data_IF_746255324268
#
_entry.id   IF_746255324268
#
_cell.length_a   1.000
_cell.length_b   1.000
_cell.length_c   1.000
_cell.angle_alpha   90.00
_cell.angle_beta   90.00
_cell.angle_gamma   90.00
#
_symmetry.space_group_name_H-M   'P 1'
#
loop_
_entity.id
_entity.type
_entity.pdbx_description
1 polymer ?
#
# COMPACT_ATOMS: atom_id res chain seq x y z
N UNK A 1 -90.19 3.69 -2.05
CA UNK A 1 -89.75 2.34 -1.05
C UNK A 1 -88.73 2.27 -1.96
N UNK A 2 -87.21 1.71 -1.53
CA UNK A 2 -86.22 1.04 -1.44
C UNK A 2 -85.15 1.94 -0.98
N UNK A 3 -84.75 1.35 0.60
CA UNK A 3 -83.83 1.67 0.67
C UNK A 3 -82.34 0.78 1.09
N UNK A 4 -80.95 1.22 0.85
CA UNK A 4 -79.87 0.29 1.51
C UNK A 4 -79.55 -0.62 0.89
N UNK A 5 -78.12 -0.36 0.57
CA UNK A 5 -77.18 -1.57 0.46
C UNK A 5 -75.94 -0.98 0.34
N UNK A 6 -75.61 -0.50 1.30
CA UNK A 6 -74.14 -0.19 1.30
C UNK A 6 -73.40 -1.21 2.55
N UNK A 7 -71.90 -1.03 2.70
CA UNK A 7 -71.12 -1.62 3.21
C UNK A 7 -71.00 -2.85 4.03
N UNK A 8 -70.13 -3.63 3.26
CA UNK A 8 -69.41 -4.58 3.65
C UNK A 8 -68.26 -4.75 2.31
N UNK A 9 -67.11 -3.67 2.96
CA UNK A 9 -65.73 -3.44 2.17
C UNK A 9 -64.96 -3.36 3.56
N UNK A 10 -65.16 -4.92 4.70
CA UNK A 10 -64.47 -5.20 5.61
C UNK A 10 -63.05 -4.52 5.59
N UNK A 11 -62.22 -5.60 6.34
CA UNK A 11 -60.85 -5.52 7.52
C UNK A 11 -60.28 -6.37 6.76
N UNK A 12 -60.30 -7.08 6.24
CA UNK A 12 -59.88 -8.28 4.85
C UNK A 12 -59.24 -7.44 3.69
N UNK A 13 -59.60 -6.55 3.14
CA UNK A 13 -59.40 -6.08 1.83
C UNK A 13 -57.68 -5.27 2.71
N UNK A 14 -58.03 -4.23 3.64
CA UNK A 14 -56.94 -3.46 3.86
C UNK A 14 -55.58 -4.49 4.60
N UNK A 15 -56.00 -5.74 5.28
CA UNK A 15 -54.90 -6.78 5.94
C UNK A 15 -54.59 -6.72 4.38
N UNK A 16 -54.91 -7.24 3.57
CA UNK A 16 -54.27 -7.91 2.35
C UNK A 16 -53.22 -6.79 1.47
N UNK A 17 -53.54 -5.50 1.65
CA UNK A 17 -53.18 -4.44 0.91
C UNK A 17 -51.88 -4.06 1.72
N UNK A 18 -52.20 -4.13 2.79
CA UNK A 18 -50.97 -3.93 3.65
C UNK A 18 -49.50 -4.70 3.80
N UNK A 19 -50.94 -6.14 3.42
CA UNK A 19 -49.28 -7.47 3.27
C UNK A 19 -48.73 -7.59 2.34
N UNK A 20 -49.46 -6.88 0.73
CA UNK A 20 -48.55 -7.40 -0.48
C UNK A 20 -47.68 -5.56 -0.52
N UNK A 21 -47.70 -4.67 0.25
CA UNK A 21 -47.40 -3.46 0.26
C UNK A 21 -45.79 -3.71 1.41
N UNK A 22 -46.21 -5.00 2.08
CA UNK A 22 -44.38 -4.94 3.09
C UNK A 22 -44.16 -6.07 2.45
N UNK A 23 -44.48 -6.82 1.27
CA UNK A 23 -44.30 -7.58 0.65
C UNK A 23 -43.04 -7.23 -0.90
N UNK A 24 -43.56 -6.06 -0.97
CA UNK A 24 -43.38 -5.12 -2.55
C UNK A 24 -42.29 -4.24 -1.52
N UNK A 25 -42.08 -4.23 -0.50
CA UNK A 25 -41.05 -2.80 0.43
C UNK A 25 -39.82 -4.11 0.65
N UNK A 26 -40.06 -5.12 1.26
CA UNK A 26 -38.90 -6.13 1.62
C UNK A 26 -38.22 -6.70 -0.04
N UNK A 27 -39.02 -7.15 -0.95
CA UNK A 27 -38.41 -7.41 -2.03
C UNK A 27 -37.82 -6.41 -3.04
N UNK A 28 -38.24 -4.95 -2.97
CA UNK A 28 -37.58 -3.92 -3.43
C UNK A 28 -36.08 -3.90 -2.31
N UNK A 29 -36.35 -3.95 -1.12
CA UNK A 29 -35.17 -3.76 -0.60
C UNK A 29 -34.06 -5.06 -1.03
N UNK A 30 -34.24 -5.77 -0.83
CA UNK A 30 -33.62 -7.00 -1.83
C UNK A 30 -32.83 -6.64 -3.03
N UNK A 31 -33.75 -6.43 -3.99
CA UNK A 31 -33.37 -5.88 -4.98
C UNK A 31 -32.46 -5.09 -5.10
N UNK A 32 -32.40 -4.03 -4.31
CA UNK A 32 -31.75 -2.88 -3.78
C UNK A 32 -30.40 -3.35 -3.17
N UNK A 33 -30.66 -4.45 -2.60
CA UNK A 33 -29.17 -4.73 -1.58
C UNK A 33 -28.55 -5.61 -2.77
N UNK A 34 -29.15 -6.72 -3.39
CA UNK A 34 -28.63 -7.27 -4.42
C UNK A 34 -27.60 -6.06 -5.73
N UNK A 35 -28.46 -5.35 -5.85
CA UNK A 35 -27.70 -4.07 -7.05
C UNK A 35 -26.91 -3.50 -6.51
N UNK A 36 -26.39 -3.05 -5.11
CA UNK A 36 -25.21 -2.46 -4.28
C UNK A 36 -24.66 -3.31 -4.31
N UNK A 37 -24.68 -4.31 -3.49
CA UNK A 37 -23.63 -5.70 -3.44
C UNK A 37 -22.85 -6.02 -5.35
N UNK A 38 -23.52 -5.83 -6.29
CA UNK A 38 -23.22 -6.21 -7.59
C UNK A 38 -22.55 -5.09 -7.73
N UNK A 39 -22.77 -3.85 -7.25
CA UNK A 39 -21.97 -2.56 -8.25
C UNK A 39 -20.45 -2.46 -7.27
N UNK A 40 -20.51 -3.10 -6.22
CA UNK A 40 -19.35 -3.05 -4.76
C UNK A 40 -18.27 -3.88 -6.07
N UNK A 41 -19.16 -4.88 -6.02
CA UNK A 41 -18.43 -6.22 -6.86
C UNK A 41 -17.49 -5.93 -7.85
N UNK A 42 -18.10 -5.02 -9.17
CA UNK A 42 -18.13 -4.26 -10.32
C UNK A 42 -16.54 -3.58 -9.86
N UNK A 43 -16.71 -2.85 -9.17
CA UNK A 43 -15.80 -1.66 -8.85
C UNK A 43 -15.10 -2.06 -8.21
N UNK A 44 -15.04 -3.33 -7.34
CA UNK A 44 -13.54 -3.92 -6.77
C UNK A 44 -12.97 -4.89 -7.90
N UNK A 45 -13.61 -5.37 -8.82
CA UNK A 45 -13.29 -5.90 -10.18
C UNK A 45 -12.15 -5.08 -11.01
N UNK A 46 -12.51 -3.53 -11.11
CA UNK A 46 -11.62 -2.57 -11.46
C UNK A 46 -10.19 -2.37 -11.12
N UNK A 47 -10.47 -2.45 -9.91
CA UNK A 47 -8.99 -1.89 -9.27
C UNK A 47 -7.98 -3.20 -8.81
N UNK A 48 -6.53 -3.02 -8.84
CA UNK A 48 -5.67 -3.11 -9.07
C UNK A 48 -5.18 -3.77 -7.74
N UNK A 49 -5.31 -5.15 -7.84
CA UNK A 49 -4.78 -6.13 -6.59
C UNK A 49 -3.16 -6.14 -6.38
N UNK A 50 -3.28 -5.93 -4.91
CA UNK A 50 -1.73 -5.80 -4.45
C UNK A 50 -1.51 -6.43 -3.55
N UNK A 51 -0.62 -7.35 -2.85
CA UNK A 51 0.17 -7.56 -1.95
C UNK A 51 1.21 -7.37 -1.58
N UNK A 52 1.46 -6.40 -0.11
CA UNK A 52 2.20 -5.50 0.32
C UNK A 52 2.70 -5.78 1.57
N UNK A 53 4.44 -6.28 1.45
CA UNK A 53 4.90 -6.72 2.16
C UNK A 53 6.39 -5.51 3.26
N UNK A 54 6.06 -5.55 4.30
CA UNK A 54 6.52 -4.41 5.19
C UNK A 54 7.05 -4.76 6.18
N UNK A 55 8.43 -3.82 6.88
CA UNK A 55 8.78 -4.57 8.06
C UNK A 55 8.75 -3.57 8.99
N UNK A 56 7.33 -2.94 9.00
CA UNK A 56 6.60 -1.81 9.28
C UNK A 56 6.22 -2.39 11.15
N UNK A 57 6.51 -1.48 12.01
CA UNK A 57 6.59 -1.74 13.59
C UNK A 57 5.87 -0.80 14.52
N UNK A 58 5.42 -1.26 15.52
CA UNK A 58 4.84 -0.12 16.42
C UNK A 58 5.67 -0.68 17.94
N UNK A 59 6.27 -0.09 18.75
CA UNK A 59 6.86 1.33 18.10
C UNK A 59 8.16 1.11 17.26
N UNK A 60 8.10 2.03 16.15
CA UNK A 60 8.76 1.91 14.74
C UNK A 60 10.64 1.88 15.50
N UNK A 61 10.77 1.14 14.37
CA UNK A 61 12.42 1.46 14.52
C UNK A 61 12.66 2.15 13.15
N UNK A 62 12.15 2.44 11.91
CA UNK A 62 11.82 3.65 11.29
C UNK A 62 10.74 3.99 10.58
N UNK A 63 9.93 5.14 10.88
CA UNK A 63 8.50 5.60 10.88
C UNK A 63 8.69 5.47 9.27
N UNK A 64 9.50 6.34 8.63
CA UNK A 64 8.67 5.99 7.38
C UNK A 64 8.09 4.82 5.89
N UNK A 65 8.05 3.30 6.57
CA UNK A 65 6.58 2.88 6.77
C UNK A 65 5.11 3.22 7.16
N UNK A 66 5.30 3.85 8.25
CA UNK A 66 4.03 4.16 8.55
C UNK A 66 3.28 5.88 7.48
N UNK A 67 4.11 6.28 6.78
CA UNK A 67 4.19 6.84 6.15
C UNK A 67 3.24 6.22 4.53
N UNK A 68 4.51 5.14 3.92
CA UNK A 68 4.26 4.25 3.00
C UNK A 68 2.78 3.85 2.96
N UNK A 69 2.44 2.85 4.50
CA UNK A 69 1.12 2.18 4.51
C UNK A 69 0.08 3.10 4.31
N UNK A 70 0.27 4.55 5.58
CA UNK A 70 -1.12 5.26 4.74
C UNK A 70 -1.27 5.77 3.85
N UNK A 71 -0.40 5.99 2.58
CA UNK A 71 -0.50 6.14 1.42
C UNK A 71 -0.69 5.12 0.67
N UNK A 72 -0.60 3.94 0.42
CA UNK A 72 -0.97 2.52 0.11
C UNK A 72 -2.74 2.72 -0.17
N UNK A 73 -3.18 3.09 1.65
CA UNK A 73 -4.39 3.04 2.27
C UNK A 73 -5.22 4.12 1.18
N UNK A 74 -4.59 5.53 0.89
CA UNK A 74 -5.12 6.07 0.40
C UNK A 74 -5.96 6.37 -0.63
N UNK A 75 -5.26 5.36 -1.58
CA UNK A 75 -4.80 5.08 -3.19
C UNK A 75 -6.32 4.16 -3.45
N UNK A 76 -7.35 5.32 -3.98
CA UNK A 76 -8.49 4.41 -4.12
C UNK A 76 -8.73 3.11 -5.77
N UNK A 77 -7.76 3.20 -6.04
CA UNK A 77 -7.30 2.55 -7.69
C UNK A 77 -7.03 1.13 -7.41
N UNK A 78 -6.41 1.01 -6.13
CA UNK A 78 -5.85 -0.26 -5.39
C UNK A 78 -6.47 -0.74 -4.73
N UNK A 79 -6.41 -2.31 -4.73
CA UNK A 79 -7.49 -3.16 -3.75
C UNK A 79 -6.30 -4.21 -3.22
N UNK A 80 -6.17 -3.92 -1.56
CA UNK A 80 -4.81 -4.36 -0.88
C UNK A 80 -5.09 -5.81 -0.39
N UNK A 81 -5.15 -6.84 -0.91
CA UNK A 81 -5.27 -8.15 -0.88
C UNK A 81 -4.84 -8.57 0.54
N UNK A 82 -3.50 -8.32 0.94
CA UNK A 82 -2.85 -8.55 1.67
C UNK A 82 -1.72 -7.95 2.74
N UNK A 83 -1.39 -7.83 3.72
CA UNK A 83 0.15 -7.62 4.28
C UNK A 83 0.67 -8.03 4.62
N UNK A 84 1.89 -8.39 4.67
CA UNK A 84 2.47 -9.68 5.51
C UNK A 84 3.94 -8.54 5.87
N UNK A 85 3.52 -8.93 7.14
CA UNK A 85 4.82 -8.47 8.19
C UNK A 85 6.16 -9.10 8.35
N UNK A 86 7.10 -8.18 7.71
CA UNK A 86 8.56 -8.71 7.91
C UNK A 86 8.94 -9.08 9.17
N UNK A 87 9.85 -10.02 9.48
CA UNK A 87 11.05 -10.05 10.99
C UNK A 87 10.27 -10.62 11.71
N UNK A 88 9.60 -11.93 11.65
CA UNK A 88 8.43 -12.34 12.47
C UNK A 88 8.82 -12.12 14.27
N UNK A 89 10.11 -12.83 14.72
CA UNK A 89 10.44 -12.87 15.97
C UNK A 89 10.38 -11.41 16.71
N UNK A 90 10.50 -9.93 15.80
CA UNK A 90 10.48 -8.84 16.23
C UNK A 90 9.05 -8.24 16.00
N UNK A 91 8.07 -8.86 15.44
CA UNK A 91 6.57 -8.45 15.37
C UNK A 91 5.93 -8.99 17.20
N UNK A 92 6.19 -9.93 17.67
CA UNK A 92 5.73 -10.08 18.71
C UNK A 92 6.32 -9.23 19.47
N UNK A 93 7.14 -7.89 19.92
CA UNK A 93 7.72 -7.24 20.60
C UNK A 93 7.11 -5.58 20.63
N UNK A 94 7.23 -5.80 18.82
CA UNK A 94 6.77 -4.33 18.05
C UNK A 94 5.96 -4.78 17.34
N UNK A 95 4.52 -4.90 17.27
CA UNK A 95 3.58 -5.76 16.27
C UNK A 95 3.17 -4.17 15.48
N UNK A 96 3.62 -4.80 14.26
CA UNK A 96 2.90 -3.42 12.97
C UNK A 96 1.43 -4.16 12.66
N UNK A 97 1.13 -4.53 13.65
CA UNK A 97 -0.76 -5.28 13.56
C UNK A 97 -1.51 -3.74 14.33
N UNK A 98 -0.66 -3.18 15.13
CA UNK A 98 -1.28 -1.88 15.53
C UNK A 98 -1.44 -0.76 14.60
N UNK A 99 -0.76 -0.02 14.05
CA UNK A 99 -1.02 0.58 12.88
C UNK A 99 -2.10 0.17 11.91
N UNK A 100 -2.07 -0.73 11.23
CA UNK A 100 -2.62 -1.57 10.22
C UNK A 100 -4.19 -1.32 11.21
N UNK A 101 -4.58 -1.75 12.44
CA UNK A 101 -6.13 -1.96 12.77
C UNK A 101 -6.26 -0.25 13.21
N UNK A 102 -5.20 0.67 12.94
CA UNK A 102 -5.72 2.10 13.13
C UNK A 102 -6.15 2.69 11.85
N UNK A 103 -5.54 2.16 10.43
CA UNK A 103 -5.92 2.67 9.05
C UNK A 103 -6.78 1.85 8.60
N UNK A 104 -7.04 0.38 9.09
CA UNK A 104 -8.50 0.10 8.63
C UNK A 104 -9.65 0.52 9.26
N UNK A 105 -9.44 1.33 10.74
CA UNK A 105 -10.31 2.18 11.38
C UNK A 105 -11.12 3.30 10.76
N UNK A 106 -9.68 4.11 10.32
CA UNK A 106 -9.81 5.65 9.81
C UNK A 106 -10.24 5.30 8.22
N UNK A 107 -10.10 4.50 7.55
CA UNK A 107 -10.46 4.37 6.11
C UNK A 107 -11.78 3.29 5.99
N UNK A 108 -12.00 2.72 7.32
CA UNK A 108 -13.37 1.47 7.11
C UNK A 108 -12.92 0.43 6.18
N UNK A 109 -11.32 0.31 5.76
CA UNK A 109 -11.14 -0.91 5.22
C UNK A 109 -11.00 -2.21 6.50
N UNK A 110 -10.85 -3.32 5.88
CA UNK A 110 -10.91 -4.36 6.67
C UNK A 110 -9.45 -5.16 5.72
N UNK A 111 -8.50 -5.30 5.95
CA UNK A 111 -7.19 -4.95 5.15
C UNK A 111 -6.65 -6.61 6.10
N UNK A 112 -6.24 -7.75 5.35
CA UNK A 112 -5.90 -9.22 6.04
C UNK A 112 -4.65 -8.74 6.12
N UNK A 113 -3.79 -9.15 7.31
CA UNK A 113 -2.03 -8.82 7.60
C UNK A 113 -1.62 -11.23 8.09
N UNK A 114 -0.66 -11.17 8.26
CA UNK A 114 0.06 -12.25 8.15
C UNK A 114 1.54 -11.85 8.76
N UNK A 115 1.97 -12.79 9.83
CA UNK A 115 3.48 -12.41 10.19
C UNK A 115 3.83 -13.14 9.50
N UNK A 116 5.27 -12.85 8.97
CA UNK A 116 6.01 -13.31 7.98
C UNK A 116 7.38 -13.73 8.43
N UNK A 117 8.01 -14.68 8.06
CA UNK A 117 9.13 -15.18 8.30
C UNK A 117 9.95 -14.92 9.45
N UNK A 118 10.70 -15.78 9.75
CA UNK A 118 11.43 -14.88 11.37
C UNK A 118 12.87 -15.23 10.75
N UNK A 119 13.20 -15.96 10.23
CA UNK A 119 14.78 -16.09 10.10
C UNK A 119 15.05 -15.66 8.94
N UNK A 120 16.65 -15.51 8.39
CA UNK A 120 16.89 -15.32 6.89
C UNK A 120 17.21 -16.97 6.57
N UNK A 121 16.48 -16.62 5.01
CA UNK A 121 16.87 -17.97 4.12
C UNK A 121 18.36 -18.62 4.30
N UNK A 122 18.20 -19.85 4.07
CA UNK A 122 19.74 -20.27 4.17
C UNK A 122 20.26 -20.09 2.73
N UNK A 123 19.82 -20.49 2.07
CA UNK A 123 20.33 -20.46 0.62
C UNK A 123 19.17 -19.68 -0.31
N UNK A 124 20.01 -18.85 -1.59
CA UNK A 124 18.76 -18.12 -2.58
C UNK A 124 17.19 -19.84 -2.33
N UNK A 125 17.98 -20.54 -2.74
CA UNK A 125 16.64 -21.36 -3.42
C UNK A 125 16.06 -21.66 -1.86
N UNK A 126 15.99 -21.51 -0.76
CA UNK A 126 15.91 -22.08 0.48
C UNK A 126 13.78 -21.66 0.51
N UNK A 127 13.35 -23.25 1.09
CA UNK A 127 11.18 -22.86 1.01
C UNK A 127 11.13 -22.01 2.26
N UNK A 128 11.95 -21.85 2.91
CA UNK A 128 11.53 -21.47 4.80
C UNK A 128 10.77 -22.43 5.74
N UNK A 129 10.64 -23.52 5.19
CA UNK A 129 10.04 -24.68 5.94
C UNK A 129 9.98 -25.04 7.03
N UNK A 130 11.70 -24.97 7.94
CA UNK A 130 12.44 -25.62 8.37
C UNK A 130 12.25 -24.48 9.58
N UNK A 131 11.28 -23.27 9.03
CA UNK A 131 11.16 -22.44 10.45
C UNK A 131 10.19 -22.61 11.20
N UNK A 132 9.84 -22.23 12.35
CA UNK A 132 8.92 -22.38 13.06
C UNK A 132 6.97 -21.88 12.57
N UNK A 133 6.22 -22.61 12.91
CA UNK A 133 4.91 -22.62 12.26
C UNK A 133 4.55 -21.48 12.07
N UNK A 134 4.25 -20.85 13.26
CA UNK A 134 3.98 -19.42 14.19
C UNK A 134 4.44 -18.25 12.49
N UNK A 135 5.55 -18.42 12.09
CA UNK A 135 6.36 -17.79 10.88
C UNK A 135 6.18 -18.01 9.79
N UNK A 136 5.02 -18.98 9.29
CA UNK A 136 5.04 -19.12 8.04
C UNK A 136 3.51 -18.76 7.28
N UNK A 137 2.24 -18.02 8.03
CA UNK A 137 1.37 -17.61 7.46
C UNK A 137 1.46 -16.83 6.74
N UNK A 138 2.95 -15.93 6.87
CA UNK A 138 2.67 -14.63 5.88
C UNK A 138 3.14 -14.98 4.35
N UNK A 139 3.66 -16.21 4.30
CA UNK A 139 4.14 -16.92 2.95
C UNK A 139 2.80 -17.21 2.22
N UNK A 140 1.93 -18.34 3.49
CA UNK A 140 0.95 -19.07 3.05
C UNK A 140 -0.10 -18.41 2.56
N UNK A 141 -0.53 -17.09 3.46
CA UNK A 141 -0.84 -15.86 2.99
C UNK A 141 -0.66 -15.24 1.31
N UNK A 142 0.58 -15.02 1.27
CA UNK A 142 0.70 -14.45 -0.19
C UNK A 142 0.29 -15.86 -1.25
N UNK A 143 0.93 -16.83 -1.25
CA UNK A 143 0.51 -18.32 -2.05
C UNK A 143 -1.11 -18.37 -2.36
N UNK A 144 -1.74 -17.94 -0.98
CA UNK A 144 -3.13 -18.23 -0.89
C UNK A 144 -3.82 -17.04 -2.16
N UNK A 145 -3.42 -15.58 -1.70
CA UNK A 145 -4.25 -14.54 -2.99
C UNK A 145 -3.39 -14.63 -3.51
N UNK A 146 -2.90 -14.98 -4.24
CA UNK A 146 -2.06 -15.52 -5.77
C UNK A 146 -2.48 -16.70 -6.28
N UNK A 147 -3.08 -17.85 -5.67
CA UNK A 147 -3.63 -18.74 -6.22
C UNK A 147 -5.31 -18.34 -6.43
N UNK A 148 -6.02 -17.69 -5.21
CA UNK A 148 -7.68 -17.78 -5.29
C UNK A 148 -7.28 -16.17 -6.07
N UNK A 149 -6.61 -15.22 -6.72
CA UNK A 149 -6.82 -14.45 -7.43
C UNK A 149 -7.39 -14.37 -9.11
N UNK A 150 -8.45 -14.07 -9.45
CA UNK A 150 -8.69 -13.60 -10.86
C UNK A 150 -8.32 -13.08 -11.64
N UNK A 151 -7.49 -11.83 -11.28
CA UNK A 151 -6.32 -11.42 -11.93
C UNK A 151 -5.00 -10.98 -11.44
N UNK A 152 -4.00 -11.12 -12.57
CA UNK A 152 -2.80 -10.84 -11.91
C UNK A 152 -2.37 -9.65 -11.35
N UNK A 153 -1.83 -10.09 -9.56
CA UNK A 153 -1.67 -9.88 -8.65
C UNK A 153 -0.15 -8.84 -9.09
N UNK A 154 -0.17 -7.30 -8.74
CA UNK A 154 1.25 -6.78 -8.24
C UNK A 154 1.42 -6.87 -6.76
N UNK A 155 3.21 -7.21 -6.69
CA UNK A 155 3.74 -7.23 -4.98
C UNK A 155 4.52 -5.91 -4.78
N UNK A 156 4.23 -5.49 -3.95
CA UNK A 156 5.17 -4.58 -3.47
C UNK A 156 5.82 -4.81 -2.47
N UNK A 157 6.94 -4.74 -1.78
CA UNK A 157 7.90 -4.72 -0.87
C UNK A 157 8.65 -3.79 -0.68
N UNK A 158 9.10 -3.39 0.85
CA UNK A 158 9.95 -1.88 1.47
C UNK A 158 10.49 -2.80 2.70
N UNK A 159 10.15 -3.85 2.53
CA UNK A 159 11.24 -4.65 3.99
C UNK A 159 12.00 -5.82 3.03
N UNK A 160 12.38 -6.41 4.23
CA UNK A 160 13.44 -7.89 2.99
C UNK A 160 12.44 -8.65 2.54
N UNK A 161 12.97 -8.77 1.02
CA UNK A 161 12.64 -9.96 0.21
C UNK A 161 12.18 -11.55 0.52
N UNK A 162 12.43 -11.85 1.62
CA UNK A 162 12.75 -12.95 2.31
C UNK A 162 11.23 -13.68 2.37
N UNK A 163 10.13 -13.46 3.11
CA UNK A 163 8.94 -14.07 2.28
C UNK A 163 8.21 -14.09 0.59
N UNK A 164 9.00 -13.23 0.23
CA UNK A 164 8.34 -13.33 -1.39
C UNK A 164 9.32 -14.43 -2.23
N UNK A 165 10.84 -14.13 -1.61
CA UNK A 165 11.87 -15.34 -1.96
C UNK A 165 10.98 -17.17 -1.62
N UNK A 166 10.37 -16.72 -0.60
CA UNK A 166 10.65 -18.17 0.03
C UNK A 166 8.57 -18.74 -0.72
N UNK A 167 8.28 -17.87 -0.61
CA UNK A 167 6.69 -17.95 -1.69
C UNK A 167 7.15 -18.51 -3.80
N UNK A 168 7.81 -17.62 -3.59
CA UNK A 168 8.36 -17.92 -5.04
C UNK A 168 9.21 -19.62 -5.29
N UNK A 169 9.96 -19.73 -4.30
CA UNK A 169 10.61 -21.39 -4.19
C UNK A 169 10.10 -22.55 -3.56
N UNK A 170 8.56 -22.01 -3.24
CA UNK A 170 7.61 -23.38 -2.61
C UNK A 170 6.59 -23.17 -4.21
N UNK A 171 5.99 -22.09 -5.09
CA UNK A 171 5.61 -22.14 -6.29
C UNK A 171 5.90 -21.11 -7.53
N UNK A 172 7.09 -21.47 -7.73
CA UNK A 172 7.16 -20.91 -9.09
C UNK A 172 6.57 -20.75 -10.08
N UNK A 173 5.64 -21.77 -10.13
CA UNK A 173 5.11 -21.46 -11.55
C UNK A 173 3.60 -20.75 -11.28
N UNK A 174 2.81 -20.69 -9.81
CA UNK A 174 2.32 -19.44 -9.67
C UNK A 174 2.37 -18.34 -9.80
N UNK A 175 3.93 -17.94 -8.88
CA UNK A 175 4.01 -16.54 -9.23
C UNK A 175 4.26 -16.00 -10.36
N UNK A 176 5.10 -17.21 -11.63
CA UNK A 176 5.39 -16.81 -13.51
C UNK A 176 3.66 -16.52 -13.57
N UNK A 177 2.85 -17.23 -13.37
CA UNK A 177 1.30 -17.04 -13.66
C UNK A 177 0.29 -15.77 -13.34
N UNK A 178 0.70 -15.39 -11.58
CA UNK A 178 0.25 -14.67 -11.22
C UNK A 178 0.58 -12.95 -10.80
N UNK A 179 1.77 -13.32 -10.58
CA UNK A 179 2.30 -12.01 -10.33
C UNK A 179 2.66 -11.31 -11.84
N UNK A 180 2.18 -10.24 -11.97
CA UNK A 180 2.62 -8.87 -13.25
C UNK A 180 3.38 -8.21 -13.06
N UNK A 181 3.41 -8.00 -11.94
CA UNK A 181 4.92 -6.74 -11.47
C UNK A 181 4.65 -6.69 -9.68
N UNK A 182 6.51 -6.78 -9.58
CA UNK A 182 7.17 -7.34 -8.69
C UNK A 182 8.10 -6.01 -8.52
N UNK A 183 6.99 -4.49 -7.18
CA UNK A 183 7.87 -3.60 -7.02
C UNK A 183 9.25 -3.85 -5.79
N UNK A 184 9.91 -3.53 -5.79
CA UNK A 184 10.85 -4.01 -4.55
C UNK A 184 11.85 -2.56 -4.52
N UNK A 185 11.71 -2.26 -3.06
CA UNK A 185 12.23 -0.84 -2.68
C UNK A 185 13.56 -0.88 -1.83
N UNK A 186 14.36 -1.45 -2.30
CA UNK A 186 15.92 -2.45 -1.64
C UNK A 186 17.12 -2.07 -2.36
N UNK A 187 17.94 -1.75 -2.07
CA UNK A 187 19.40 -1.77 -2.38
C UNK A 187 20.16 -0.29 -2.68
N UNK A 188 20.82 -0.73 -3.33
CA UNK A 188 22.08 0.93 -3.67
C UNK A 188 22.06 0.57 -4.93
N UNK A 189 22.35 1.28 -6.03
CA UNK A 189 22.24 1.52 -7.86
C UNK A 189 23.74 2.37 -7.84
N UNK A 190 24.57 2.26 -6.83
CA UNK A 190 25.91 3.16 -6.85
C UNK A 190 26.86 1.84 -7.19
N UNK A 191 27.97 1.89 -7.96
CA UNK A 191 28.93 0.68 -7.68
C UNK A 191 29.79 0.53 -6.99
N UNK A 192 29.60 1.42 -5.99
CA UNK A 192 30.32 1.60 -4.18
C UNK A 192 30.65 0.23 -3.15
N UNK A 193 29.61 -0.64 -3.44
CA UNK A 193 29.70 -2.00 -2.32
C UNK A 193 29.20 -1.54 -1.32
N UNK A 194 28.29 -0.29 -0.99
CA UNK A 194 27.31 -0.51 0.29
C UNK A 194 26.03 -1.31 0.01
N UNK A 195 26.11 -2.34 1.12
CA UNK A 195 24.74 -2.96 1.24
C UNK A 195 24.10 -2.36 1.84
N UNK A 196 22.87 -1.94 1.06
CA UNK A 196 21.81 -1.38 1.79
C UNK A 196 20.75 -2.20 3.12
N UNK A 197 20.38 -1.64 4.06
CA UNK A 197 19.79 -2.36 5.07
C UNK A 197 18.88 -3.05 4.93
N UNK A 198 17.69 -3.53 3.58
CA UNK A 198 17.19 -4.20 3.65
C UNK A 198 17.61 -5.46 3.03
N UNK A 199 18.49 -5.19 1.84
CA UNK A 199 19.88 -6.28 1.46
C UNK A 199 20.13 -6.75 2.77
N UNK A 200 20.49 -6.17 3.66
CA UNK A 200 21.11 -7.12 4.55
C UNK A 200 20.81 -7.58 5.55
N UNK A 201 18.99 -7.38 5.59
CA UNK A 201 18.13 -8.40 6.25
C UNK A 201 17.95 -9.42 6.23
N UNK A 202 18.39 -9.69 3.83
CA UNK A 202 18.22 -11.29 4.00
C UNK A 202 19.00 -11.22 2.32
N UNK A 203 19.94 -11.49 2.32
CA UNK A 203 20.95 -11.46 0.99
C UNK A 203 20.44 -12.77 0.17
N UNK A 204 20.37 -13.89 0.56
CA UNK A 204 19.73 -15.06 0.04
C UNK A 204 18.52 -14.86 -0.84
N UNK A 205 17.17 -14.27 -0.54
CA UNK A 205 16.32 -13.54 -0.68
C UNK A 205 16.38 -12.56 -1.87
N UNK A 206 17.32 -11.44 -1.76
CA UNK A 206 17.75 -10.65 -2.67
C UNK A 206 18.29 -11.32 -3.74
N UNK A 207 19.33 -12.16 -3.51
CA UNK A 207 19.67 -12.65 -4.64
C UNK A 207 18.92 -13.50 -5.76
N UNK A 208 17.85 -14.24 -4.51
CA UNK A 208 17.13 -15.13 -5.19
C UNK A 208 15.93 -14.46 -6.07
N UNK A 209 15.73 -13.39 -5.54
CA UNK A 209 14.86 -12.25 -6.40
C UNK A 209 15.23 -11.84 -7.95
N UNK A 210 16.45 -10.72 -7.52
CA UNK A 210 16.83 -10.31 -8.66
C UNK A 210 16.91 -11.74 -9.84
N UNK A 211 17.50 -12.69 -9.52
CA UNK A 211 17.65 -13.98 -10.49
C UNK A 211 16.26 -14.77 -11.03
N UNK A 212 15.39 -14.20 -10.11
CA UNK A 212 13.81 -15.10 -10.41
C UNK A 212 13.36 -15.55 -11.64
N UNK A 213 13.69 -14.19 -12.63
CA UNK A 213 13.07 -14.12 -14.18
C UNK A 213 11.58 -13.34 -13.82
N UNK A 214 10.98 -12.81 -12.74
CA UNK A 214 9.50 -12.64 -12.29
C UNK A 214 10.04 -11.36 -12.82
N UNK A 215 8.97 -10.27 -13.79
CA UNK A 215 8.48 -9.12 -14.01
C UNK A 215 9.21 -7.59 -12.69
N UNK A 216 10.61 -8.05 -12.33
CA UNK A 216 10.71 -6.60 -11.12
C UNK A 216 11.14 -5.29 -11.66
N UNK A 217 10.29 -4.47 -11.08
CA UNK A 217 10.63 -3.03 -11.19
C UNK A 217 11.12 -2.79 -9.43
N UNK A 218 12.74 -3.00 -9.53
CA UNK A 218 14.05 -2.17 -8.83
C UNK A 218 13.80 -0.71 -8.66
N UNK A 219 13.75 -0.36 -7.46
CA UNK A 219 13.72 1.09 -7.06
C UNK A 219 14.65 0.74 -5.73
N UNK A 220 15.98 1.22 -6.14
CA UNK A 220 16.88 1.18 -5.48
C UNK A 220 16.03 2.37 -4.49
N UNK A 221 17.29 1.89 -3.02
CA UNK A 221 16.95 3.39 -1.63
C UNK A 221 18.15 4.28 -1.58
N UNK A 222 19.37 4.00 -2.34
CA UNK A 222 20.24 4.89 -2.32
C UNK A 222 20.74 5.06 -3.90
N UNK A 223 22.00 5.95 -4.04
CA UNK A 223 22.71 6.11 -5.61
C UNK A 223 23.32 6.77 -4.82
N UNK A 224 24.84 6.60 -4.93
CA UNK A 224 25.74 7.22 -4.28
C UNK A 224 26.40 7.28 -3.07
N UNK A 225 25.52 6.44 -2.49
CA UNK A 225 25.90 6.15 -0.98
C UNK A 225 24.65 6.19 0.27
N UNK A 226 24.72 6.51 1.53
CA UNK A 226 23.63 6.43 2.42
C UNK A 226 23.39 8.26 1.55
N UNK A 227 21.86 7.90 2.35
CA UNK A 227 21.37 9.58 2.39
C UNK A 227 21.73 10.25 0.65
N UNK A 228 21.25 9.14 -0.20
CA UNK A 228 22.09 10.09 -1.98
C UNK A 228 21.32 9.39 -2.95
N UNK A 229 20.95 10.38 -3.75
CA UNK A 229 20.41 10.25 -5.09
C UNK A 229 20.98 11.08 -5.72
N UNK A 230 21.62 10.18 -6.70
CA UNK A 230 22.20 10.42 -8.26
C UNK A 230 21.65 10.26 -9.18
N UNK A 231 20.27 10.00 -9.37
CA UNK A 231 19.24 9.92 -10.26
C UNK A 231 18.81 8.71 -10.75
N UNK A 232 19.50 7.53 -9.75
CA UNK A 232 18.68 5.83 -9.88
C UNK A 232 18.49 5.55 -8.77
N UNK A 233 18.08 6.40 -8.03
CA UNK A 233 17.27 5.98 -6.30
C UNK A 233 16.13 6.85 -6.32
N UNK A 234 14.77 6.09 -5.30
CA UNK A 234 13.63 6.66 -5.02
C UNK A 234 14.07 7.91 -3.50
N UNK A 235 15.24 7.93 -3.03
CA UNK A 235 15.48 8.87 -1.88
C UNK A 235 14.43 10.11 -1.96
N UNK A 236 14.41 10.79 -0.97
CA UNK A 236 13.85 12.18 -0.76
C UNK A 236 13.86 12.53 0.51
N UNK A 237 14.00 13.98 0.75
CA UNK A 237 13.34 14.13 2.16
C UNK A 237 12.58 15.35 2.17
N UNK A 238 11.49 15.31 3.27
CA UNK A 238 10.38 16.41 3.45
C UNK A 238 10.52 16.37 4.94
N UNK A 239 9.91 18.25 5.02
CA UNK A 239 9.51 18.70 6.60
C UNK A 239 8.27 17.37 6.93
N UNK A 240 8.22 17.29 7.96
CA UNK A 240 6.27 16.72 8.37
C UNK A 240 5.49 17.98 8.29
N UNK A 241 5.84 19.49 8.47
CA UNK A 241 4.96 20.29 8.03
C UNK A 241 4.14 20.42 6.45
N UNK A 242 5.14 19.72 5.73
CA UNK A 242 4.86 19.80 4.25
C UNK A 242 3.55 18.62 4.50
N UNK A 243 3.92 17.57 4.74
CA UNK A 243 3.46 16.07 4.41
C UNK A 243 2.05 16.60 5.33
N UNK A 244 2.14 16.72 6.23
CA UNK A 244 1.17 16.22 7.09
C UNK A 244 0.11 17.85 8.15
N UNK A 245 0.63 18.76 6.77
CA UNK A 245 -0.39 20.42 8.19
C UNK A 245 -1.63 20.01 7.75
N UNK A 246 -2.28 19.44 6.63
CA UNK A 246 -3.35 19.41 5.96
C UNK A 246 -3.93 18.28 6.06
N UNK A 247 -3.77 17.03 7.22
CA UNK A 247 -4.27 15.82 7.41
C UNK A 247 -5.45 16.26 8.60
N UNK A 248 -6.45 15.26 8.29
CA UNK A 248 -7.63 15.39 9.61
C UNK A 248 -6.72 14.98 11.05
N UNK A 249 -7.43 15.42 11.67
CA UNK A 249 -7.69 15.05 12.75
C UNK A 249 -6.94 13.94 13.71
N UNK A 250 -7.84 12.69 13.06
CA UNK A 250 -7.76 11.81 13.03
C UNK A 250 -6.27 10.68 12.41
N UNK A 251 -6.07 11.57 11.35
CA UNK A 251 -4.67 11.16 10.57
C UNK A 251 -3.27 11.80 11.32
N UNK A 252 -3.69 13.17 12.17
CA UNK A 252 -3.23 13.46 12.75
C UNK A 252 -2.53 12.82 14.21
N UNK A 253 -3.92 12.20 14.76
CA UNK A 253 -3.82 11.25 15.81
C UNK A 253 -2.84 9.88 15.84
N UNK A 254 -2.89 9.27 14.33
CA UNK A 254 -2.33 8.33 14.06
C UNK A 254 -0.77 8.48 14.15
N UNK A 255 -0.36 9.79 13.28
CA UNK A 255 1.10 10.06 13.29
C UNK A 255 1.64 10.26 14.74
N UNK A 256 0.94 11.21 15.91
CA UNK A 256 1.39 11.41 16.81
C UNK A 256 1.50 9.97 17.60
N UNK A 257 0.73 8.92 18.06
CA UNK A 257 0.30 7.87 18.17
C UNK A 257 1.67 6.84 17.37
N UNK A 258 2.32 7.04 16.45
CA UNK A 258 3.51 6.01 15.38
C UNK A 258 4.56 6.67 15.86
N UNK A 259 4.83 8.06 15.56
CA UNK A 259 5.99 9.21 15.98
C UNK A 259 6.58 9.03 16.92
N UNK A 260 5.48 9.81 18.12
CA UNK A 260 5.87 9.81 19.65
C UNK A 260 5.98 8.53 20.15
N UNK A 261 5.53 7.27 19.48
CA UNK A 261 5.60 5.49 20.12
C UNK A 261 4.86 5.79 21.33
N UNK A 262 3.60 6.72 21.06
CA UNK A 262 2.78 5.82 21.92
C UNK A 262 2.32 4.19 22.05
N UNK A 263 1.73 4.07 23.77
CA UNK A 263 1.43 2.88 23.82
C UNK A 263 0.81 3.31 24.92
N UNK A 264 -0.47 3.19 24.12
CA UNK A 264 -1.82 3.61 24.72
C UNK A 264 -2.78 2.13 25.07
N UNK A 265 -3.67 1.82 26.03
CA UNK A 265 -4.55 0.81 26.26
C UNK A 265 -5.28 0.33 24.63
N UNK A 266 -6.21 1.55 24.14
CA UNK A 266 -7.21 1.33 22.88
C UNK A 266 -5.95 2.17 21.64
N UNK A 267 -5.54 1.75 20.91
CA UNK A 267 -5.02 2.37 19.79
C UNK A 267 -6.03 2.80 19.18
N UNK A 268 -7.17 2.37 18.85
CA UNK A 268 -8.36 2.77 18.18
C UNK A 268 -9.28 4.17 18.76
N UNK A 269 -9.08 4.13 19.93
CA UNK A 269 -9.69 5.10 20.75
C UNK A 269 -8.80 5.72 20.49
N UNK A 270 -7.49 6.02 20.72
CA UNK A 270 -6.56 7.00 20.83
C UNK A 270 -6.80 8.18 19.29
N UNK A 271 -7.40 7.71 18.09
CA UNK A 271 -7.47 8.10 17.00
C UNK A 271 -8.51 9.61 17.59
N UNK A 272 -9.59 8.76 18.05
CA UNK A 272 -10.97 9.62 18.26
C UNK A 272 -10.76 11.03 19.23
N UNK A 273 -9.44 11.06 19.97
CA UNK A 273 -9.25 12.25 21.26
C UNK A 273 -8.80 13.02 20.55
N UNK A 274 -9.74 14.45 21.00
CA UNK A 274 -8.76 15.75 21.01
C UNK A 274 -6.96 15.89 20.47
N UNK A 275 -6.69 16.27 19.71
CA UNK A 275 -5.09 16.66 19.12
C UNK A 275 -4.69 17.63 20.76
N UNK A 276 -3.73 16.50 21.42
CA UNK A 276 -2.61 17.26 22.05
C UNK A 276 -1.67 18.27 21.13
N UNK A 277 -1.81 19.69 21.15
CA UNK A 277 -1.46 20.36 20.44
C UNK A 277 0.07 20.38 20.90
N UNK A 278 1.00 20.44 21.65
CA UNK A 278 2.06 20.24 22.15
C UNK A 278 2.97 18.70 21.37
N UNK A 279 2.06 17.96 21.09
CA UNK A 279 2.43 16.45 20.69
C UNK A 279 2.67 16.95 19.11
N UNK A 280 1.30 17.27 18.40
CA UNK A 280 1.46 17.78 16.91
C UNK A 280 2.02 18.78 16.59
N UNK A 281 2.83 20.12 17.54
CA UNK A 281 3.57 20.71 17.26
C UNK A 281 4.77 20.04 17.15
N UNK A 282 5.31 19.19 18.19
CA UNK A 282 6.56 18.33 18.25
C UNK A 282 6.56 17.52 16.75
N UNK A 283 5.24 16.92 16.48
CA UNK A 283 5.96 15.77 15.38
C UNK A 283 5.87 16.66 13.75
N UNK A 284 5.11 17.99 13.71
CA UNK A 284 5.24 19.03 12.94
C UNK A 284 7.00 19.31 12.57
N UNK A 285 7.41 19.49 13.62
CA UNK A 285 8.87 20.15 13.37
C UNK A 285 9.78 19.10 12.52
N UNK A 286 8.98 18.27 12.99
CA UNK A 286 10.27 16.99 12.53
C UNK A 286 10.69 17.21 11.08
N UNK A 287 11.10 16.11 10.34
CA UNK A 287 11.74 16.12 8.77
C UNK A 287 11.68 14.38 8.87
N UNK A 288 11.60 14.18 7.19
CA UNK A 288 11.04 12.48 6.94
C UNK A 288 12.54 12.08 5.77
N UNK A 289 13.33 11.30 5.70
CA UNK A 289 13.87 10.63 4.30
C UNK A 289 12.36 9.42 4.17
N UNK A 290 12.55 9.46 2.76
CA UNK A 290 11.16 8.93 2.33
C UNK A 290 11.92 7.79 1.22
N UNK A 291 11.22 7.37 0.82
CA UNK A 291 11.36 6.13 -0.70
C UNK A 291 10.26 5.79 -1.13
N UNK A 292 8.85 5.46 -0.89
CA UNK A 292 7.57 5.04 -1.70
C UNK A 292 6.56 5.57 -1.49
N UNK A 293 6.17 6.32 -0.97
CA UNK A 293 5.59 7.09 -0.28
C UNK A 293 4.56 7.64 -2.13
N UNK A 294 5.00 8.49 -2.40
CA UNK A 294 4.31 9.23 -3.62
C UNK A 294 5.04 8.03 -5.25
N UNK A 295 5.78 6.96 -4.86
CA UNK A 295 5.79 5.99 -5.98
C UNK A 295 4.76 5.47 -6.01
N UNK A 296 4.14 5.38 -5.54
CA UNK A 296 2.54 4.40 -5.05
C UNK A 296 1.60 4.86 -6.04
N UNK A 297 1.75 6.00 -6.23
CA UNK A 297 0.29 6.92 -7.02
C UNK A 297 0.39 6.23 -8.37
N UNK A 298 2.12 6.19 -9.29
CA UNK A 298 2.77 5.92 -10.13
C UNK A 298 1.83 4.28 -10.28
N UNK A 299 2.47 3.19 -9.61
CA UNK A 299 2.31 2.48 -9.32
C UNK A 299 0.47 2.03 -9.72
N UNK A 300 -0.41 2.81 -8.96
CA UNK A 300 -1.49 2.82 -9.00
C UNK A 300 -2.33 3.04 -10.25
N UNK A 301 -1.33 3.68 -11.41
CA UNK A 301 -1.77 4.00 -12.79
C UNK A 301 -1.97 5.25 -12.64
N UNK A 302 -1.72 6.35 -11.67
CA UNK A 302 -2.13 7.62 -11.52
C UNK A 302 -1.26 8.22 -12.39
N UNK A 303 -1.24 10.00 -13.17
CA UNK A 303 -0.28 11.10 -13.30
C UNK A 303 -0.10 11.91 -12.53
N UNK A 304 0.80 12.19 -12.57
CA UNK A 304 1.76 13.63 -11.68
C UNK A 304 1.03 14.33 -12.72
N UNK A 305 0.55 15.86 -11.98
CA UNK A 305 0.50 17.00 -12.83
C UNK A 305 0.20 18.17 -12.45
N UNK A 306 0.99 19.53 -12.38
CA UNK A 306 0.89 20.06 -12.28
C UNK A 306 -0.12 21.42 -12.20
N UNK A 307 -0.34 21.77 -10.86
CA UNK A 307 -1.52 22.63 -10.82
C UNK A 307 -1.57 24.12 -10.30
N UNK A 308 -1.17 25.32 -11.03
CA UNK A 308 -0.99 26.18 -10.36
C UNK A 308 0.58 26.04 -9.69
N UNK A 309 0.45 26.27 -8.94
CA UNK A 309 2.05 26.03 -7.98
C UNK A 309 2.11 24.88 -6.81
N UNK A 310 1.22 23.74 -7.49
CA UNK A 310 1.27 22.78 -6.31
C UNK A 310 1.34 21.12 -7.73
N UNK A 311 1.91 20.36 -7.39
CA UNK A 311 2.17 19.23 -7.85
C UNK A 311 0.73 17.83 -7.52
N UNK A 312 0.47 17.40 -8.68
CA UNK A 312 -0.82 16.58 -7.70
C UNK A 312 -0.93 15.28 -8.21
N UNK A 313 -1.52 14.20 -7.86
CA UNK A 313 -1.45 12.64 -8.53
C UNK A 313 -2.97 12.74 -9.29
N UNK A 314 -3.50 12.27 -10.30
CA UNK A 314 -4.47 12.09 -10.56
C UNK A 314 -4.90 10.93 -11.18
N UNK A 315 -6.08 10.35 -11.06
CA UNK A 315 -6.66 9.40 -11.49
C UNK A 315 -5.90 9.25 -13.51
N UNK A 316 -6.22 8.18 -13.66
CA UNK A 316 -5.39 8.00 -15.33
C UNK A 316 -6.35 8.42 -15.70
N UNK A 317 -8.17 7.97 -15.62
CA UNK A 317 -9.18 8.59 -16.98
C UNK A 317 -9.54 10.15 -16.22
N UNK A 318 -8.84 10.61 -15.47
CA UNK A 318 -9.36 12.21 -15.23
C UNK A 318 -9.08 12.85 -16.10
N UNK A 319 -9.75 13.82 -16.59
CA UNK A 319 -9.70 14.94 -17.78
C UNK A 319 -8.26 16.17 -16.90
N UNK A 320 -7.75 16.28 -17.71
CA UNK A 320 -6.69 17.14 -17.83
C UNK A 320 -6.31 18.15 -18.97
N UNK A 321 -4.90 19.58 -18.52
CA UNK A 321 -4.11 19.81 -19.60
C UNK A 321 -2.84 19.14 -19.66
N UNK A 322 -2.71 18.73 -21.44
CA UNK A 322 -1.44 17.52 -21.33
C UNK A 322 -0.38 18.59 -20.87
N UNK A 323 -0.03 19.65 -21.42
CA UNK A 323 0.71 21.09 -20.90
C UNK A 323 1.35 20.40 -19.38
N UNK A 324 0.51 19.89 -18.37
CA UNK A 324 1.03 19.96 -17.08
C UNK A 324 0.93 18.82 -16.59
N UNK A 325 1.28 18.34 -17.63
CA UNK A 325 1.57 16.51 -17.01
C UNK A 325 3.28 16.43 -16.68
N UNK A 326 3.41 16.13 -15.83
CA UNK A 326 4.64 15.89 -15.32
C UNK A 326 5.55 14.58 -14.91
N UNK A 327 6.35 14.11 -15.61
CA UNK A 327 7.00 12.88 -15.29
C UNK A 327 8.34 12.85 -14.40
N UNK A 328 8.21 12.73 -12.92
CA UNK A 328 9.18 13.06 -12.25
C UNK A 328 10.23 11.98 -12.30
N UNK A 329 9.75 10.84 -12.79
CA UNK A 329 10.56 9.28 -13.44
C UNK A 329 10.23 8.38 -14.16
N UNK A 330 11.11 7.49 -14.36
CA UNK A 330 10.13 6.43 -15.19
C UNK A 330 11.50 4.95 -14.69
N UNK A 331 10.33 4.22 -15.26
CA UNK A 331 11.53 2.61 -14.92
C UNK A 331 12.71 2.78 -16.74
N UNK A 332 13.83 2.04 -16.05
CA UNK A 332 14.69 1.81 -17.70
C UNK A 332 14.44 0.15 -17.61
N UNK A 333 14.71 -0.66 -18.86
CA UNK A 333 15.06 -1.87 -18.98
C UNK A 333 16.60 -1.61 -18.40
N UNK A 334 16.87 -2.67 -17.75
CA UNK A 334 18.23 -2.82 -16.89
C UNK A 334 18.79 -4.85 -16.92
N UNK A 335 19.78 -5.01 -17.82
CA UNK A 335 20.75 -5.96 -17.39
C UNK A 335 21.53 -6.49 -16.30
N UNK A 336 20.72 -7.12 -14.66
CA UNK A 336 21.16 -7.24 -13.95
C UNK A 336 22.07 -8.39 -13.51
N UNK A 337 23.45 -8.17 -12.49
CA UNK A 337 24.25 -9.18 -12.22
C UNK A 337 24.32 -8.92 -10.96
N UNK A 338 23.88 -9.94 -9.93
CA UNK A 338 23.62 -10.25 -8.30
C UNK A 338 25.32 -11.31 -8.28
N UNK A 339 26.16 -10.92 -7.53
CA UNK A 339 27.12 -11.92 -7.00
C UNK A 339 26.50 -12.94 -5.30
N UNK A 340 27.46 -13.26 -5.26
CA UNK A 340 26.69 -14.57 -4.02
C UNK A 340 27.11 -13.50 -2.39
N UNK A 341 27.65 -12.37 -2.99
CA UNK A 341 27.62 -11.76 -1.70
C UNK A 341 26.58 -10.38 -1.70
N UNK A 342 25.72 -10.29 -2.41
CA UNK A 342 24.74 -9.44 -2.76
C UNK A 342 25.43 -8.23 -3.32
N UNK A 343 26.59 -8.17 -3.80
CA UNK A 343 27.16 -7.09 -4.54
C UNK A 343 26.41 -6.96 -6.17
N UNK A 344 25.50 -5.55 -6.70
CA UNK A 344 24.89 -5.91 -7.82
C UNK A 344 25.20 -4.71 -8.90
N UNK A 345 25.62 -5.33 -10.30
CA UNK A 345 26.11 -4.81 -11.19
C UNK A 345 25.20 -4.38 -12.22
N UNK A 346 24.66 -3.65 -12.93
CA UNK A 346 24.03 -3.39 -14.08
C UNK A 346 24.44 -2.40 -15.30
N UNK A 347 23.72 -3.04 -16.10
CA UNK A 347 23.71 -2.25 -17.67
C UNK A 347 22.66 -1.79 -18.25
N UNK A 348 22.42 -0.71 -18.88
CA UNK A 348 20.82 -0.31 -19.35
C UNK A 348 21.05 -0.73 -20.73
N UNK A 349 20.04 -1.68 -21.24
CA UNK A 349 19.94 -2.83 -22.00
C UNK A 349 18.41 -2.26 -22.91
N UNK A 350 18.25 -2.44 -24.72
CA UNK A 350 17.37 -2.32 -25.38
C UNK A 350 16.60 -3.48 -25.69
N UNK A 351 17.31 -4.52 -25.11
CA UNK A 351 16.31 -5.93 -25.05
C UNK A 351 15.55 -5.76 -23.77
N UNK A 352 14.51 -6.39 -23.88
CA UNK A 352 13.46 -6.11 -23.10
C UNK A 352 13.48 -6.97 -21.72
N UNK A 353 14.38 -6.44 -21.02
CA UNK A 353 14.85 -6.64 -19.62
C UNK A 353 13.28 -7.62 -18.42
N UNK A 354 13.48 -8.38 -17.57
CA UNK A 354 12.90 -8.81 -17.22
C UNK A 354 12.51 -7.81 -15.60
N UNK A 355 13.96 -7.16 -15.12
CA UNK A 355 14.17 -5.83 -14.40
C UNK A 355 13.71 -4.94 -14.93
N UNK A 356 13.69 -3.44 -14.58
CA UNK A 356 13.41 -2.53 -14.38
C UNK A 356 13.41 -1.25 -13.69
N UNK A 357 14.65 -0.80 -13.61
CA UNK A 357 15.03 0.27 -12.49
C UNK A 357 14.54 1.49 -12.79
N UNK A 358 14.45 2.10 -11.44
CA UNK A 358 13.74 3.11 -11.45
C UNK A 358 15.02 4.69 -11.76
N UNK A 359 14.06 5.68 -12.26
CA UNK A 359 15.36 6.91 -12.80
C UNK A 359 14.52 8.04 -12.93
N UNK A 360 15.07 9.25 -12.47
CA UNK A 360 14.62 10.31 -12.06
C UNK A 360 14.83 10.78 -13.24
N UNK A 361 13.67 11.71 -13.60
CA UNK A 361 13.83 12.25 -15.03
C UNK A 361 14.06 13.83 -14.91
N UNK A 362 12.95 14.36 -13.68
CA UNK A 362 13.69 16.04 -13.11
C UNK A 362 14.09 16.07 -11.99
N UNK A 363 15.28 15.99 -11.69
CA UNK A 363 15.93 16.10 -10.18
C UNK A 363 16.03 17.36 -9.70
N UNK A 364 15.79 18.56 -10.08
CA UNK A 364 15.57 19.56 -9.20
C UNK A 364 14.37 20.01 -8.70
N UNK A 365 13.16 19.27 -9.01
CA UNK A 365 11.49 19.53 -8.46
C UNK A 365 11.30 18.01 -8.02
N UNK A 366 12.46 16.95 -8.16
CA UNK A 366 11.58 15.78 -7.87
C UNK A 366 11.37 15.37 -6.11
N UNK A 367 11.85 16.04 -5.75
CA UNK A 367 12.09 16.39 -3.34
C UNK A 367 10.18 16.65 -3.61
N UNK A 368 10.50 18.10 -4.36
CA UNK A 368 8.62 18.81 -4.35
C UNK A 368 7.94 18.08 -4.87
N UNK A 369 7.97 17.37 -6.00
CA UNK A 369 6.41 16.68 -6.66
C UNK A 369 6.32 15.54 -5.39
N UNK A 370 7.65 15.08 -5.16
CA UNK A 370 7.00 13.77 -4.11
C UNK A 370 6.69 14.17 -2.98
N UNK A 371 7.48 14.88 -2.25
CA UNK A 371 6.20 15.69 -1.19
C UNK A 371 5.13 15.93 -1.31
N UNK A 372 4.80 16.93 -2.57
CA UNK A 372 3.05 17.39 -2.47
C UNK A 372 2.31 16.14 -2.79
N UNK A 373 2.58 15.02 -3.51
CA UNK A 373 1.77 13.95 -4.02
C UNK A 373 1.53 13.45 -2.35
N UNK A 374 2.58 12.72 -1.80
CA UNK A 374 2.49 12.11 -0.57
C UNK A 374 1.87 12.74 0.30
N UNK A 375 1.47 13.83 0.39
CA UNK A 375 0.76 14.98 1.13
C UNK A 375 -0.75 14.89 0.82
N UNK A 376 -0.76 14.65 -0.03
CA UNK A 376 -2.32 14.62 -0.62
C UNK A 376 -2.90 13.64 -0.89
N UNK A 377 -2.01 12.57 -0.50
CA UNK A 377 -2.15 11.17 -0.64
C UNK A 377 -2.82 11.11 1.33
N UNK A 378 -2.02 11.60 1.81
CA UNK A 378 -1.65 11.59 3.70
C UNK A 378 -3.33 12.60 3.49
N UNK A 379 -3.69 13.67 3.11
CA UNK A 379 -4.68 14.40 3.08
C UNK A 379 -6.08 13.31 2.92
N UNK A 380 -6.02 12.39 1.57
CA UNK A 380 -6.96 11.93 1.28
C UNK A 380 -7.27 10.93 1.99
N UNK A 381 -6.28 10.35 3.27
CA UNK A 381 -6.56 9.23 3.97
C UNK A 381 -7.92 8.98 4.93
N UNK A 382 -8.35 9.77 5.11
CA UNK A 382 -9.71 9.74 5.82
C UNK A 382 -11.01 10.40 5.09
N UNK A 383 -11.62 9.53 5.25
CA UNK A 383 -12.68 9.55 3.59
C UNK A 383 -13.52 11.15 4.56
N UNK A 384 -13.82 11.10 5.91
CA UNK A 384 -14.59 11.95 6.06
C UNK A 384 -14.35 13.38 6.16
N UNK A 385 -12.95 13.19 6.47
CA UNK A 385 -12.15 14.82 5.98
C UNK A 385 -12.55 15.51 4.93
N UNK A 386 -12.49 14.50 3.73
CA UNK A 386 -12.66 14.81 1.96
C UNK A 386 -14.11 15.37 1.79
N UNK A 387 -15.23 15.05 2.69
CA UNK A 387 -16.56 15.20 2.37
C UNK A 387 -17.23 16.09 3.16
N UNK A 388 -15.94 17.23 4.30
CA UNK A 388 -16.80 18.43 4.91
C UNK A 388 -16.01 19.27 4.27
N UNK A 389 -15.04 19.39 3.42
CA UNK A 389 -14.83 20.52 2.41
C UNK A 389 -15.49 20.58 0.82
N UNK A 390 -16.39 19.88 0.89
CA UNK A 390 -17.51 19.90 -0.27
C UNK A 390 -18.82 20.87 -0.06
#
# INVERSE_FOLDING_TARGET
MFSGCDSYRGPLLKSYIMSVRKGAAIFILLILCVSSMHAEESDLEKKMPVIYCTDLFHPHDDPDDHFDIACLYAIKEVTIKAIVLDQGKKQKKKPGSIPISQLNHITGRNVPYAIGLSDKLQTPEDKGLSQAKEYQDGVELILLVLEKSKKPVSIITVGSLRDIAAGYNRSPDLFKTKVNKLFIFIGEASKKGHIEYNVGLDKNAYIRIMNSGLPVYWVPCFDGGPWQNNGRASYWKASHKDLLGNVSDRVMNYFIYALLRKNEKDPIQYLENEINEDDKEQVLSMNRNLWCSAVFAHIAGRRFIRQGNEFISIPMDASYDKEQEIRPFRFDEVSVFVDEQANISYEDTKRAGRIRQFHVLTPDIYAEVMTSVTAQLLFQLDPRHVHSDL
#
